data_IF_436092909036
#
_entry.id   IF_436092909036
#
_cell.length_a   1.000
_cell.length_b   1.000
_cell.length_c   1.000
_cell.angle_alpha   90.00
_cell.angle_beta   90.00
_cell.angle_gamma   90.00
#
_symmetry.space_group_name_H-M   'P 1'
#
loop_
_entity.id
_entity.type
_entity.pdbx_description
1 polymer ?
#
# COMPACT_ATOMS: atom_id res chain seq x y z
N UNK A 1 -6.50 -17.92 9.71
CA UNK A 1 -5.04 -17.39 9.62
C UNK A 1 -5.27 -15.75 9.00
N UNK A 2 -4.75 -14.85 9.64
CA UNK A 2 -4.45 -13.84 9.06
C UNK A 2 -3.15 -13.52 8.26
N UNK A 3 -3.14 -12.83 7.06
CA UNK A 3 -2.10 -12.42 6.35
C UNK A 3 -1.58 -10.90 6.26
N UNK A 4 -0.25 -10.49 6.26
CA UNK A 4 -0.63 -9.33 6.71
C UNK A 4 0.94 -8.68 5.40
N UNK A 5 0.40 -7.91 4.59
CA UNK A 5 1.12 -7.29 3.67
C UNK A 5 2.14 -6.06 3.84
N UNK A 6 3.35 -5.38 3.69
CA UNK A 6 3.60 -4.21 4.14
C UNK A 6 4.60 -3.59 2.91
N UNK A 7 4.56 -2.77 2.40
CA UNK A 7 5.21 -1.82 1.15
C UNK A 7 5.64 -0.60 1.59
N UNK A 8 6.52 0.24 0.76
CA UNK A 8 6.35 1.72 0.91
C UNK A 8 7.10 2.44 -0.60
N UNK A 9 6.65 3.19 -0.42
CA UNK A 9 6.57 4.50 -1.78
C UNK A 9 7.23 5.27 -1.28
N UNK A 10 8.41 6.22 -2.02
CA UNK A 10 9.06 7.48 -1.97
C UNK A 10 10.26 7.31 -1.75
N UNK A 11 11.23 6.18 -1.24
CA UNK A 11 11.84 5.81 -0.56
C UNK A 11 12.94 6.04 -1.85
N UNK A 12 14.46 6.88 -1.81
CA UNK A 12 15.17 7.76 -2.79
C UNK A 12 14.83 8.84 -3.29
N UNK A 13 13.86 8.91 -2.96
CA UNK A 13 13.08 10.31 -3.82
C UNK A 13 13.81 11.62 -3.44
N UNK A 14 14.08 12.61 -3.70
CA UNK A 14 15.31 13.76 -3.08
C UNK A 14 13.64 14.82 -2.67
N UNK A 15 12.84 15.33 -2.68
CA UNK A 15 11.57 15.22 -2.27
C UNK A 15 10.44 14.89 -2.26
N UNK A 16 9.47 14.82 -1.13
CA UNK A 16 8.32 14.40 -0.74
C UNK A 16 8.58 13.50 0.67
N UNK A 17 7.42 13.08 1.11
CA UNK A 17 7.24 12.05 2.37
C UNK A 17 7.53 10.47 1.68
N UNK A 18 8.33 9.74 2.76
CA UNK A 18 8.20 8.19 2.07
C UNK A 18 7.04 8.18 3.49
N UNK A 19 6.30 7.23 2.29
CA UNK A 19 5.33 6.80 2.53
C UNK A 19 5.13 5.03 2.97
N UNK A 20 4.93 4.62 4.18
CA UNK A 20 5.01 2.94 4.62
C UNK A 20 3.06 2.60 4.45
N UNK A 21 2.70 1.69 3.91
CA UNK A 21 1.37 1.08 4.13
C UNK A 21 1.42 -0.49 4.35
N UNK A 22 0.46 -1.19 5.17
CA UNK A 22 0.12 -2.29 5.41
C UNK A 22 -1.47 -2.61 5.55
N UNK A 23 -1.47 -3.92 5.02
CA UNK A 23 -2.78 -4.63 5.25
C UNK A 23 -2.64 -5.71 5.57
N UNK A 24 -4.06 -6.35 6.03
CA UNK A 24 -4.19 -7.44 6.60
C UNK A 24 -5.50 -8.28 6.18
N UNK A 25 -5.43 -9.45 5.74
CA UNK A 25 -6.34 -9.89 5.19
C UNK A 25 -6.62 -11.42 5.72
N UNK A 26 -7.76 -12.14 5.96
CA UNK A 26 -8.04 -13.74 6.22
C UNK A 26 -7.60 -14.06 4.97
N UNK A 27 -7.21 -15.16 5.21
CA UNK A 27 -6.65 -16.21 4.29
C UNK A 27 -7.41 -16.84 2.68
N UNK A 28 -8.40 -16.98 3.55
CA UNK A 28 -10.15 -17.25 2.46
C UNK A 28 -10.47 -16.14 1.35
N UNK A 29 -10.16 -14.75 1.77
CA UNK A 29 -9.84 -13.67 0.85
C UNK A 29 -8.87 -13.10 0.02
N UNK A 30 -7.48 -14.02 0.40
CA UNK A 30 -6.44 -13.97 -0.57
C UNK A 30 -6.57 -14.28 -1.76
N UNK A 31 -7.66 -15.17 -2.53
CA UNK A 31 -7.65 -15.33 -3.87
C UNK A 31 -8.82 -13.97 -4.61
N UNK A 32 -9.62 -13.45 -3.63
CA UNK A 32 -10.44 -12.35 -4.01
C UNK A 32 -9.35 -11.42 -4.43
N UNK A 33 -8.73 -10.98 -3.32
CA UNK A 33 -7.82 -9.86 -3.77
C UNK A 33 -6.88 -9.93 -4.93
N UNK A 34 -6.29 -11.09 -5.09
CA UNK A 34 -5.40 -11.22 -6.86
C UNK A 34 -6.48 -11.38 -8.09
N UNK A 35 -7.43 -11.32 -7.85
CA UNK A 35 -8.66 -11.50 -8.88
C UNK A 35 -8.54 -9.97 -9.07
N UNK A 36 -8.89 -9.18 -8.44
CA UNK A 36 -8.59 -8.00 -8.44
C UNK A 36 -7.78 -6.74 -9.43
N UNK A 37 -6.65 -7.93 -9.73
CA UNK A 37 -5.16 -7.48 -10.67
C UNK A 37 -4.09 -6.61 -10.13
N UNK A 38 -4.30 -6.65 -8.49
CA UNK A 38 -3.57 -6.14 -7.98
C UNK A 38 -1.70 -6.24 -7.97
N UNK A 39 -1.54 -7.33 -9.16
CA UNK A 39 0.37 -7.50 -8.76
C UNK A 39 0.71 -7.07 -9.57
N UNK A 40 0.33 -6.20 -10.63
CA UNK A 40 0.92 -5.50 -11.74
C UNK A 40 1.11 -3.55 -11.81
N UNK A 41 0.64 -3.20 -10.67
CA UNK A 41 0.93 -1.70 -10.20
C UNK A 41 1.73 -0.96 -11.25
N UNK A 42 2.87 -1.32 -10.96
CA UNK A 42 3.82 -0.50 -12.73
C UNK A 42 2.93 -0.14 -13.91
N UNK A 43 2.37 -1.19 -14.10
CA UNK A 43 1.57 -1.04 -15.55
C UNK A 43 0.27 0.10 -15.19
N UNK A 44 -0.18 0.25 -14.17
CA UNK A 44 -1.87 0.81 -13.77
C UNK A 44 -1.55 2.63 -14.05
N UNK A 45 -2.45 3.17 -14.55
CA UNK A 45 -2.44 4.32 -14.48
C UNK A 45 -2.95 4.90 -12.99
N UNK A 46 -2.33 6.28 -12.92
CA UNK A 46 -2.88 6.80 -11.28
C UNK A 46 -4.26 6.76 -11.28
N UNK A 47 -5.11 6.96 -12.00
CA UNK A 47 -6.52 6.97 -12.08
C UNK A 47 -7.06 5.19 -11.45
N UNK A 48 -6.34 4.55 -12.56
CA UNK A 48 -7.04 3.37 -12.00
C UNK A 48 -6.06 2.42 -10.88
N UNK A 49 -5.40 2.89 -9.99
CA UNK A 49 -4.57 2.81 -8.99
C UNK A 49 -5.61 3.17 -7.65
N UNK A 50 -6.15 4.78 -8.21
CA UNK A 50 -6.83 5.30 -7.10
C UNK A 50 -8.50 3.97 -6.73
N UNK A 51 -8.81 3.76 -7.93
CA UNK A 51 -9.74 3.13 -8.43
C UNK A 51 -9.66 1.58 -7.33
N UNK A 52 -8.41 0.69 -7.28
CA UNK A 52 -8.25 -0.29 -7.07
C UNK A 52 -8.07 -0.17 -5.41
N UNK A 53 -7.46 0.95 -5.32
CA UNK A 53 -6.96 1.38 -3.41
C UNK A 53 -8.55 1.38 -3.21
N UNK A 54 -9.61 1.86 -3.25
CA UNK A 54 -11.36 1.57 -3.03
C UNK A 54 -11.49 0.38 -2.92
N UNK A 55 -11.29 -0.77 -3.88
CA UNK A 55 -11.59 -2.09 -3.69
C UNK A 55 -10.95 -3.13 -2.74
N UNK A 56 -9.54 -2.90 -2.70
CA UNK A 56 -9.03 -3.06 -2.03
C UNK A 56 -9.49 -3.15 -0.34
N UNK A 57 -9.74 -1.54 0.32
CA UNK A 57 -9.86 -1.33 1.26
C UNK A 57 -11.26 -1.89 2.07
N UNK A 58 -11.99 -1.81 0.84
CA UNK A 58 -13.35 -2.67 1.06
C UNK A 58 -13.05 -3.92 1.49
N UNK A 59 -12.03 -4.88 0.97
CA UNK A 59 -12.08 -6.03 0.66
C UNK A 59 -11.21 -6.69 2.06
N UNK A 60 -9.94 -6.06 2.36
CA UNK A 60 -8.96 -6.46 3.07
C UNK A 60 -9.67 -5.87 4.96
N UNK A 61 -9.02 -6.80 5.56
CA UNK A 61 -9.86 -6.87 7.52
C UNK A 61 -9.34 -5.75 7.91
N UNK A 62 -8.42 -5.23 7.35
CA UNK A 62 -7.66 -4.14 8.56
C UNK A 62 -6.49 -3.26 7.35
N UNK A 63 -6.57 -2.18 7.48
CA UNK A 63 -5.17 -1.19 7.03
C UNK A 63 -4.64 -0.33 7.64
N UNK A 64 -2.90 0.01 7.58
CA UNK A 64 -2.09 1.27 8.01
C UNK A 64 -1.70 1.97 7.13
N UNK A 65 -1.71 3.26 6.80
CA UNK A 65 -1.19 4.26 5.99
C UNK A 65 -0.16 5.20 6.86
N UNK A 66 0.89 5.75 7.17
CA UNK A 66 1.73 6.24 7.80
C UNK A 66 2.43 7.13 6.68
N UNK A 67 2.67 8.34 6.63
CA UNK A 67 3.59 9.23 5.98
C UNK A 67 4.89 9.64 6.64
N UNK A 68 5.65 9.80 6.69
CA UNK A 68 6.88 10.16 7.32
C UNK A 68 7.90 11.01 6.45
N UNK A 69 7.26 12.64 6.90
CA UNK A 69 7.93 13.88 5.94
C UNK A 69 9.75 13.78 6.38
N UNK A 70 9.86 14.32 5.21
CA UNK A 70 11.20 14.27 5.02
C UNK A 70 11.82 15.38 6.25
N UNK A 71 11.63 16.16 7.14
CA UNK A 71 12.30 16.58 8.35
C UNK A 71 12.32 15.01 9.39
N UNK A 72 11.33 14.40 9.57
CA UNK A 72 11.66 13.14 10.25
C UNK A 72 12.47 12.26 9.84
N UNK A 73 12.87 11.87 8.57
CA UNK A 73 13.55 11.33 7.81
C UNK A 73 15.18 11.83 8.27
N UNK A 74 15.04 13.08 7.89
CA UNK A 74 16.07 13.63 8.35
C UNK A 74 16.79 13.96 9.72
N UNK A 75 16.09 14.20 10.23
CA UNK A 75 16.33 13.60 11.71
C UNK A 75 16.92 12.45 12.39
N UNK A 76 16.80 11.20 11.68
CA UNK A 76 16.67 10.02 12.08
C UNK A 76 18.38 9.73 11.10
N UNK A 77 18.81 10.75 10.71
CA UNK A 77 20.46 9.73 9.95
C UNK A 77 21.52 10.61 10.81
#
# INVERSE_FOLDING_TARGET
MQICGIDDAGRGSMLGPLVIAGISIDKKNLRKLSSLGVKDSKKLSPKLREYLYKKIIKLVDDYYITKIPPKSIDASV
#
